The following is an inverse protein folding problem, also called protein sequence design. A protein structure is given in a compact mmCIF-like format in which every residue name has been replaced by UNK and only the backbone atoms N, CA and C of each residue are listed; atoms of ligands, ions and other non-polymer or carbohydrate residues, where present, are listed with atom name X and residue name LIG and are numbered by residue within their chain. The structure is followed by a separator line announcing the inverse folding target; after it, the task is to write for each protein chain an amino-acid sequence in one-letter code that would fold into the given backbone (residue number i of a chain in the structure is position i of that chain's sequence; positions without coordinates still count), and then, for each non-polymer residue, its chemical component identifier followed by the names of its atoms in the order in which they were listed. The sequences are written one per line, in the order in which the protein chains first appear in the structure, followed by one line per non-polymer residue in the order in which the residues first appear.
data_IF_458343397835
#
_entry.id   IF_458343397835
#
_cell.length_a   1.000
_cell.length_b   1.000
_cell.length_c   1.000
_cell.angle_alpha   90.00
_cell.angle_beta   90.00
_cell.angle_gamma   90.00
#
_symmetry.space_group_name_H-M   'P 1'
#
loop_
_entity.id
_entity.type
_entity.pdbx_description
1 polymer ?
#
# COMPACT_ATOMS: atom_id res chain seq x y z
N UNK A 1 16.15 9.07 12.56
CA UNK A 1 15.91 7.94 11.89
C UNK A 1 14.94 8.14 10.21
N UNK A 2 15.40 7.48 9.27
CA UNK A 2 14.90 8.24 8.25
C UNK A 2 13.95 6.92 7.80
N UNK A 3 12.28 7.75 7.51
CA UNK A 3 11.55 6.81 7.98
C UNK A 3 10.33 6.90 6.34
N UNK A 4 10.07 5.73 6.13
CA UNK A 4 9.29 5.72 4.58
C UNK A 4 7.49 5.55 5.56
N UNK A 5 7.16 6.51 4.48
CA UNK A 5 5.43 6.21 4.65
C UNK A 5 4.72 6.28 3.07
N UNK A 6 4.67 4.65 3.38
CA UNK A 6 4.23 4.11 1.73
C UNK A 6 2.85 4.07 1.71
N UNK A 7 2.06 4.80 0.70
CA UNK A 7 0.83 4.83 0.99
C UNK A 7 0.38 4.55 -0.80
N UNK A 8 -1.19 4.36 -1.22
CA UNK A 8 -1.28 4.22 -2.36
C UNK A 8 -2.42 5.54 -3.24
N UNK A 9 -2.73 5.55 -3.84
CA UNK A 9 -3.50 6.72 -4.13
C UNK A 9 -5.24 6.16 -4.73
N UNK A 10 -5.57 5.28 -3.79
CA UNK A 10 -6.84 4.74 -4.27
C UNK A 10 -7.81 5.12 -2.98
N UNK A 11 -7.27 6.55 -1.89
CA UNK A 11 -8.52 7.12 -1.21
C UNK A 11 -7.73 8.01 -0.56
N UNK A 12 -8.29 9.30 -0.37
CA UNK A 12 -7.99 9.90 0.68
C UNK A 12 -7.80 10.15 2.44
N UNK A 13 -8.70 9.12 2.63
CA UNK A 13 -8.52 8.73 4.37
C UNK A 13 -7.07 8.38 4.48
N UNK A 14 -6.84 7.37 3.55
CA UNK A 14 -5.58 6.98 4.09
C UNK A 14 -4.19 7.83 3.94
N UNK A 15 -4.58 8.57 2.51
CA UNK A 15 -3.44 9.50 2.55
C UNK A 15 -3.19 10.80 3.71
N UNK A 16 -4.46 11.45 4.12
CA UNK A 16 -4.73 12.06 5.48
C UNK A 16 -4.03 11.28 6.53
N UNK A 17 -4.28 10.19 6.98
CA UNK A 17 -3.67 9.72 8.09
C UNK A 17 -1.97 9.39 7.57
N UNK A 18 -1.53 9.06 6.69
CA UNK A 18 -0.65 9.16 5.92
C UNK A 18 0.28 10.32 6.46
N UNK A 19 -0.08 11.53 5.91
CA UNK A 19 0.01 12.66 6.40
C UNK A 19 -0.03 13.20 7.78
N UNK A 20 -0.39 12.80 8.17
CA UNK A 20 -0.69 13.35 9.97
C UNK A 20 0.40 12.20 10.63
N UNK A 21 0.46 11.11 10.38
CA UNK A 21 1.94 10.36 11.17
C UNK A 21 3.01 11.46 10.52
N UNK A 22 3.33 11.17 9.29
CA UNK A 22 4.50 12.15 8.49
C UNK A 22 4.44 13.45 9.39
N UNK A 23 3.97 14.11 9.51
CA UNK A 23 3.53 15.69 10.11
C UNK A 23 4.53 15.18 11.78
N UNK A 24 3.72 14.68 12.33
CA UNK A 24 3.89 14.04 13.75
C UNK A 24 5.64 13.36 14.28
N UNK A 25 6.05 12.64 12.81
CA UNK A 25 7.06 12.12 13.17
C UNK A 25 8.66 12.99 12.79
N UNK A 26 7.96 13.65 11.66
CA UNK A 26 8.84 15.20 11.32
C UNK A 26 9.24 16.49 12.69
N UNK A 27 8.13 16.38 13.49
CA UNK A 27 8.09 17.09 14.24
C UNK A 27 8.76 16.33 15.67
N UNK A 28 9.35 15.13 15.99
CA UNK A 28 10.23 14.49 16.62
C UNK A 28 11.02 14.41 16.01
N UNK A 29 11.93 15.46 15.26
CA UNK A 29 13.22 15.32 14.62
C UNK A 29 13.80 13.98 13.54
N UNK A 30 12.17 13.67 12.86
CA UNK A 30 12.83 11.96 12.11
C UNK A 30 13.14 12.74 10.57
N UNK A 31 13.79 12.11 9.84
CA UNK A 31 13.68 12.65 8.14
C UNK A 31 12.30 11.40 8.02
N UNK A 32 11.40 11.91 7.15
CA UNK A 32 10.49 11.76 6.54
C UNK A 32 9.98 11.32 5.00
N UNK A 33 9.99 10.49 4.58
CA UNK A 33 9.58 10.21 3.06
C UNK A 33 8.38 9.64 2.89
N UNK A 34 7.19 10.71 2.48
CA UNK A 34 5.89 10.05 1.66
C UNK A 34 5.84 9.63 0.37
N UNK A 35 5.67 8.84 -0.34
CA UNK A 35 5.24 7.82 -1.34
C UNK A 35 4.37 7.42 -2.02
N UNK A 36 3.62 7.17 -2.90
CA UNK A 36 2.70 6.12 -3.47
C UNK A 36 3.58 4.95 -4.42
N UNK A 37 2.90 3.94 -3.49
CA UNK A 37 3.69 2.66 -4.10
C UNK A 37 3.62 2.29 -5.94
N UNK A 38 2.61 2.62 -5.91
CA UNK A 38 1.91 2.45 -7.57
C UNK A 38 2.47 3.54 -8.71
N UNK A 39 3.03 4.91 -7.73
CA UNK A 39 3.54 5.70 -8.41
C UNK A 39 5.53 5.19 -8.94
N UNK A 40 5.55 4.51 -8.10
CA UNK A 40 7.77 3.74 -7.50
C UNK A 40 7.53 3.18 -9.30
N UNK A 41 6.05 2.40 -9.79
CA UNK A 41 6.35 1.82 -11.27
C UNK A 41 6.03 2.74 -12.27
N UNK A 42 5.59 3.90 -12.18
CA UNK A 42 5.36 5.05 -13.06
C UNK A 42 4.08 5.50 -13.19
N UNK A 43 3.93 6.83 -13.18
CA UNK A 43 2.81 7.99 -13.02
C UNK A 43 1.77 6.88 -14.08
N UNK A 44 1.63 6.26 -15.11
CA UNK A 44 0.23 5.60 -15.95
C UNK A 44 -0.02 4.62 -15.23
N UNK A 45 0.45 4.20 -14.12
CA UNK A 45 0.45 2.81 -13.61
C UNK A 45 -0.36 3.45 -12.52
N UNK A 46 -0.42 4.61 -11.52
CA UNK A 46 -0.95 5.15 -10.31
C UNK A 46 -2.25 6.11 -11.05
N UNK A 47 -2.28 6.75 -12.18
CA UNK A 47 -3.47 7.43 -12.46
C UNK A 47 -4.23 6.04 -12.96
N UNK A 48 -3.47 4.76 -13.67
CA UNK A 48 -4.85 3.55 -14.18
C UNK A 48 -5.41 3.12 -13.40
N UNK A 49 -4.73 2.49 -11.91
CA UNK A 49 -5.31 1.92 -11.31
C UNK A 49 -6.45 2.65 -10.09
N UNK A 50 -6.23 4.06 -10.36
CA UNK A 50 -6.54 5.21 -9.13
C UNK A 50 -7.94 5.48 -10.04
N UNK A 51 -7.98 6.16 -11.11
CA UNK A 51 -8.89 6.13 -12.42
C UNK A 51 -10.02 5.05 -12.54
N UNK A 52 -9.43 3.26 -12.27
CA UNK A 52 -10.27 2.59 -12.56
C UNK A 52 -10.65 2.29 -10.90
N UNK A 53 -10.29 2.28 -10.20
CA UNK A 53 -11.05 2.12 -8.64
C UNK A 53 -12.05 3.38 -8.64
N UNK A 54 -11.46 4.48 -8.86
CA UNK A 54 -12.81 5.65 -8.70
C UNK A 54 -14.13 5.57 -9.64
N UNK A 55 -13.65 4.78 -11.02
CA UNK A 55 -14.34 4.49 -11.85
C UNK A 55 -15.43 3.42 -11.77
N UNK A 56 -15.41 2.64 -10.79
CA UNK A 56 -16.11 0.99 -10.72
C UNK A 56 -16.82 1.67 -9.75
N UNK A 57 -16.23 2.20 -8.60
CA UNK A 57 -16.44 2.69 -7.32
C UNK A 57 -18.12 3.72 -7.73
N UNK A 58 -17.72 4.77 -8.66
CA UNK A 58 -18.58 5.84 -8.93
C UNK A 58 -19.89 5.17 -9.84
N UNK A 59 -19.70 4.65 -11.20
CA UNK A 59 -20.29 3.96 -12.41
C UNK A 59 -20.68 2.91 -12.22
N UNK A 60 -20.20 1.59 -11.74
CA UNK A 60 -20.56 0.48 -11.32
C UNK A 60 -20.51 0.20 -9.64
N UNK A 61 -21.41 0.85 -9.17
CA UNK A 61 -21.34 -0.17 -7.31
C UNK A 61 -21.95 -1.39 -7.52
N UNK A 62 -23.05 -1.70 -8.05
CA UNK A 62 -23.48 -3.27 -8.03
C UNK A 62 -22.16 -4.35 -8.02
N UNK A 63 -20.84 -3.98 -9.46
CA UNK A 63 -20.12 -4.75 -9.80
C UNK A 63 -18.82 -4.72 -9.17
N UNK A 64 -19.40 -3.56 -7.75
CA UNK A 64 -17.85 -3.48 -6.71
C UNK A 64 -18.26 -4.29 -5.79
N UNK A 65 -19.52 -4.53 -5.27
CA UNK A 65 -20.59 -5.21 -4.55
C UNK A 65 -20.36 -6.90 -4.48
N UNK A 66 -20.58 -6.58 -5.95
CA UNK A 66 -20.24 -8.10 -5.98
C UNK A 66 -18.75 -8.66 -6.21
N UNK A 67 -18.45 -7.82 -6.75
CA UNK A 67 -16.49 -8.34 -6.97
C UNK A 67 -16.13 -8.40 -5.32
N UNK A 68 -16.91 -7.56 -4.39
CA UNK A 68 -16.22 -7.75 -3.09
C UNK A 68 -17.17 -8.96 -2.28
N UNK A 69 -18.31 -9.23 -2.41
CA UNK A 69 -18.64 -10.56 -2.36
C UNK A 69 -18.09 -11.91 -2.72
N UNK A 70 -17.76 -12.13 -3.90
CA UNK A 70 -16.73 -12.88 -5.28
C UNK A 70 -15.48 -13.12 -3.74
N UNK A 71 -14.60 -11.79 -3.91
CA UNK A 71 -13.39 -11.33 -3.15
C UNK A 71 -13.04 -12.50 -1.41
N UNK A 72 -14.86 -12.24 -1.06
CA UNK A 72 -14.74 -12.98 0.54
C UNK A 72 -14.88 -13.90 0.34
N UNK A 73 -15.26 -14.40 -1.28
CA UNK A 73 -15.27 -16.09 -1.32
C UNK A 73 -14.37 -16.90 -2.14
N UNK A 74 -13.28 -16.25 -2.74
CA UNK A 74 -12.55 -16.59 -3.18
C UNK A 74 -11.05 -16.69 -2.24
N UNK A 75 -11.39 -15.36 -0.93
CA UNK A 75 -10.13 -15.09 0.03
C UNK A 75 -10.41 -16.17 0.88
N UNK A 76 -9.81 -17.19 1.41
CA UNK A 76 -9.92 -18.17 2.48
C UNK A 76 -8.45 -18.15 2.83
N UNK A 77 -8.27 -18.57 4.07
CA UNK A 77 -7.34 -18.85 4.90
C UNK A 77 -6.47 -19.37 4.27
N UNK A 78 -6.59 -20.56 3.22
CA UNK A 78 -5.83 -21.17 2.17
C UNK A 78 -5.57 -20.66 0.86
N UNK A 79 -6.39 -19.53 0.50
CA UNK A 79 -6.01 -19.03 -1.29
C UNK A 79 -5.81 -17.67 -0.46
N UNK A 80 -4.51 -17.38 -1.38
CA UNK A 80 -4.41 -15.80 -1.57
C UNK A 80 -5.26 -14.82 -2.56
N UNK A 81 -6.13 -14.08 -2.16
CA UNK A 81 -6.54 -13.37 -2.71
C UNK A 81 -5.88 -12.43 -4.54
N UNK A 82 -6.70 -12.29 -5.80
CA UNK A 82 -6.29 -11.73 -6.41
C UNK A 82 -5.32 -10.61 -6.02
N UNK A 83 -5.96 -9.76 -5.33
CA UNK A 83 -4.83 -8.28 -5.28
C UNK A 83 -3.73 -8.64 -4.64
N UNK A 84 -3.55 -9.84 -3.70
CA UNK A 84 -2.15 -10.19 -3.19
C UNK A 84 -1.46 -10.59 -4.56
N UNK A 85 -2.25 -11.02 -5.46
CA UNK A 85 -0.99 -11.41 -6.54
C UNK A 85 -0.69 -10.34 -7.79
N UNK A 86 -1.80 -9.26 -7.71
CA UNK A 86 -1.00 -8.07 -7.89
C UNK A 86 -0.10 -7.03 -7.40
N UNK A 87 -0.28 -7.39 -6.04
CA UNK A 87 0.27 -6.61 -5.32
C UNK A 87 2.22 -7.27 -5.58
N UNK A 88 2.26 -8.50 -5.52
CA UNK A 88 3.46 -9.02 -5.89
C UNK A 88 4.50 -8.48 -6.55
N UNK A 89 3.49 -8.12 -7.76
CA UNK A 89 3.86 -7.66 -9.36
C UNK A 89 4.87 -6.01 -8.54
N UNK A 90 4.97 -5.85 -7.54
CA UNK A 90 5.24 -4.61 -7.14
C UNK A 90 6.26 -4.41 -6.60
N UNK A 91 6.88 -5.90 -5.97
CA UNK A 91 7.98 -5.97 -5.01
C UNK A 91 9.23 -6.13 -5.31
N UNK A 92 9.77 -6.48 -6.93
CA UNK A 92 10.89 -6.00 -6.91
C UNK A 92 11.42 -4.63 -7.21
N UNK A 93 10.05 -3.57 -7.50
CA UNK A 93 10.37 -2.69 -8.13
C UNK A 93 10.36 -1.87 -6.56
N UNK A 94 9.71 -2.24 -5.50
CA UNK A 94 9.72 -1.57 -4.01
C UNK A 94 11.07 -2.36 -3.82
N UNK A 95 11.82 -3.19 -4.04
CA UNK A 95 12.83 -4.08 -3.69
C UNK A 95 13.77 -2.71 -4.06
N UNK A 96 13.74 -2.79 -5.32
CA UNK A 96 15.24 -1.79 -5.84
C UNK A 96 15.04 0.03 -5.40
N UNK A 97 13.80 0.04 -4.87
CA UNK A 97 13.66 1.65 -4.08
C UNK A 97 14.23 1.90 -2.93
N UNK A 98 14.30 0.04 -1.90
CA UNK A 98 14.82 0.26 -0.56
C UNK A 98 16.32 -0.08 -0.84
N UNK A 99 16.74 -0.36 -1.38
CA UNK A 99 17.73 -0.73 -1.65
C UNK A 99 18.80 0.92 -1.99
N UNK A 100 18.31 1.97 -3.09
CA UNK A 100 18.46 2.58 -3.23
C UNK A 100 18.49 4.09 -2.24
N UNK A 101 17.68 4.34 -1.54
CA UNK A 101 17.16 5.18 -0.81
C UNK A 101 17.38 4.95 0.91
N UNK A 102 17.77 3.47 1.25
CA UNK A 102 18.06 3.35 2.81
C UNK A 102 17.00 4.03 3.86
N UNK A 103 16.15 3.00 3.90
CA UNK A 103 15.16 3.54 5.55
C UNK A 103 15.40 2.69 6.95
N UNK A 104 15.62 3.16 7.53
CA UNK A 104 15.53 2.60 9.14
C UNK A 104 13.76 1.74 9.47
N UNK A 105 12.86 2.99 9.06
CA UNK A 105 11.47 1.67 9.47
C UNK A 105 10.73 2.24 8.23
N UNK A 106 9.45 1.61 7.63
CA UNK A 106 8.46 1.81 7.17
C UNK A 106 6.56 1.80 8.00
N UNK A 107 6.05 2.49 7.36
CA UNK A 107 5.37 3.03 7.69
C UNK A 107 4.05 3.02 7.13
N UNK A 108 2.96 2.34 6.89
CA UNK A 108 2.15 2.03 5.85
C UNK A 108 0.51 2.27 6.66
N UNK A 109 -0.57 3.26 6.01
CA UNK A 109 -1.87 3.38 6.42
C UNK A 109 -2.68 2.59 5.21
N UNK A 110 -1.75 1.31 4.23
CA UNK A 110 -3.03 1.26 3.63
C UNK A 110 -2.48 -0.23 3.17
N UNK A 111 -4.08 -1.17 2.78
CA UNK A 111 -3.63 -2.41 2.74
C UNK A 111 -2.88 -3.10 1.66
N UNK A 112 -2.72 -2.34 0.50
CA UNK A 112 -1.85 -2.60 -0.78
C UNK A 112 -0.19 -2.92 -0.61
N UNK A 113 0.26 -1.60 -0.22
CA UNK A 113 1.41 -1.56 0.38
C UNK A 113 1.98 -2.56 1.70
N UNK A 114 1.07 -2.92 2.30
CA UNK A 114 1.05 -3.76 3.77
C UNK A 114 0.98 -5.12 3.34
N UNK A 115 0.33 -5.92 2.34
CA UNK A 115 0.12 -7.17 1.50
C UNK A 115 1.54 -7.21 0.85
N UNK A 116 2.24 -6.01 0.02
CA UNK A 116 3.62 -6.17 -0.67
C UNK A 116 4.78 -6.56 0.29
N UNK A 117 4.89 -5.45 1.47
CA UNK A 117 5.87 -5.57 2.74
C UNK A 117 6.01 -6.77 3.48
N UNK A 118 4.53 -7.23 3.52
CA UNK A 118 4.28 -8.56 4.24
C UNK A 118 4.81 -10.20 3.35
N UNK A 119 4.60 -9.77 1.98
CA UNK A 119 5.29 -10.79 1.49
C UNK A 119 6.50 -10.76 1.23
N UNK A 120 7.05 -9.65 1.12
CA UNK A 120 8.97 -9.24 1.04
C UNK A 120 9.21 -9.46 2.43
N UNK A 121 8.57 -9.68 3.64
CA UNK A 121 9.27 -9.86 5.07
C UNK A 121 9.19 -11.82 5.20
N UNK A 122 8.15 -12.39 4.06
CA UNK A 122 7.82 -13.67 4.21
C UNK A 122 8.96 -14.32 3.36
N UNK A 123 9.59 -13.75 2.23
CA UNK A 123 10.69 -13.99 1.83
C UNK A 123 11.92 -13.88 2.25
N UNK A 124 12.10 -13.01 3.20
CA UNK A 124 13.27 -12.43 3.91
C UNK A 124 13.68 -11.30 3.34
N UNK A 125 13.31 -10.56 2.02
CA UNK A 125 14.30 -9.72 1.55
C UNK A 125 14.22 -8.30 2.15
N UNK A 126 12.88 -8.14 3.03
CA UNK A 126 12.99 -6.79 3.96
C UNK A 126 12.96 -7.18 5.69
N UNK A 127 14.22 -6.60 6.06
CA UNK A 127 14.71 -6.83 7.50
C UNK A 127 14.57 -5.85 8.43
N UNK A 128 14.14 -4.31 7.43
CA UNK A 128 13.68 -3.27 8.51
C UNK A 128 12.33 -3.25 9.05
N UNK A 129 12.04 -3.15 10.47
CA UNK A 129 10.75 -2.83 10.79
C UNK A 129 9.57 -2.24 10.01
N UNK A 130 8.19 -2.66 10.28
CA UNK A 130 7.15 -2.06 9.62
C UNK A 130 6.01 -2.03 10.15
N UNK A 131 5.64 -0.84 10.32
CA UNK A 131 4.08 -0.66 10.63
C UNK A 131 3.06 -0.36 10.02
N UNK A 132 2.26 -1.14 10.25
CA UNK A 132 0.96 -0.93 9.41
C UNK A 132 -0.16 -0.48 10.09
N UNK A 133 -0.72 0.77 9.77
CA UNK A 133 -1.95 1.51 10.52
C UNK A 133 -3.13 1.30 10.01
N UNK A 134 -3.64 0.24 10.42
CA UNK A 134 -5.71 -0.14 10.57
C UNK A 134 -6.30 1.41 10.73
N UNK A 135 -6.63 1.38 9.10
CA UNK A 135 -7.32 2.71 8.81
C UNK A 135 -8.93 2.17 7.85
N UNK A 136 -9.30 0.65 8.11
CA UNK A 136 -10.44 0.49 7.16
C UNK A 136 -10.82 -0.53 8.15
N UNK A 137 -12.39 -0.12 9.20
CA UNK A 137 -12.84 -1.01 9.73
C UNK A 137 -13.38 -2.40 9.25
N UNK A 138 -13.39 -2.96 8.74
CA UNK A 138 -14.30 -4.25 8.30
C UNK A 138 -14.10 -5.50 8.76
#
# INVERSE_FOLDING_TARGET
MKILILSCNTGEGHNSAGRAVKEYLELQGHQVVMEDMMLLKGARTSKAVGGAYVGIVKHCPLLFGLGYRLGGWVSSDKRKSPVYYACSLLEGTLQRYLEQNRFDAIVTPHLYPAETLTAMKKKGWLKIPVVAIGTDYT
#
